data_IF_172331112755
#
_entry.id   IF_172331112755
#
_cell.length_a   1.000
_cell.length_b   1.000
_cell.length_c   1.000
_cell.angle_alpha   90.00
_cell.angle_beta   90.00
_cell.angle_gamma   90.00
#
_symmetry.space_group_name_H-M   'P 1'
#
loop_
_entity.id
_entity.type
_entity.pdbx_description
1 polymer ?
#
# COMPACT_ATOMS: atom_id res chain seq x y z
N UNK A 1 -53.20 19.99 11.33
CA UNK A 1 -52.78 19.98 9.95
C UNK A 1 -51.52 19.07 10.36
N UNK A 2 -50.17 19.41 11.68
CA UNK A 2 -48.93 18.97 12.18
C UNK A 2 -48.89 17.77 12.51
N UNK A 3 -49.74 17.17 13.21
CA UNK A 3 -49.62 15.85 13.84
C UNK A 3 -49.98 14.54 13.03
N UNK A 4 -50.51 14.59 11.93
CA UNK A 4 -50.58 13.98 11.10
C UNK A 4 -49.71 13.88 10.18
N UNK A 5 -49.21 14.85 9.78
CA UNK A 5 -47.50 14.45 8.95
C UNK A 5 -46.69 14.36 10.09
N UNK A 6 -46.53 14.79 11.06
CA UNK A 6 -45.14 14.53 11.94
C UNK A 6 -44.99 12.71 12.21
N UNK A 7 -46.57 12.13 12.25
CA UNK A 7 -46.47 10.80 12.25
C UNK A 7 -46.23 9.73 11.11
N UNK A 8 -46.65 10.82 10.02
CA UNK A 8 -45.96 10.06 8.69
C UNK A 8 -44.55 9.82 8.07
N UNK A 9 -43.97 11.02 9.00
CA UNK A 9 -42.32 11.06 8.79
C UNK A 9 -41.64 10.36 10.31
N UNK A 10 -42.29 9.80 11.36
CA UNK A 10 -42.20 9.03 12.10
C UNK A 10 -42.01 7.30 11.37
N UNK A 11 -43.11 7.26 10.93
CA UNK A 11 -43.19 6.08 10.18
C UNK A 11 -42.39 5.64 8.79
N UNK A 12 -41.95 6.49 8.22
CA UNK A 12 -41.64 6.47 7.07
C UNK A 12 -40.05 6.18 8.04
N UNK A 13 -39.33 7.09 8.67
CA UNK A 13 -38.19 6.78 9.74
C UNK A 13 -37.81 5.45 10.03
N UNK A 14 -38.81 4.94 10.56
CA UNK A 14 -38.79 3.59 11.37
C UNK A 14 -39.39 2.34 9.98
N UNK A 15 -39.43 2.62 8.92
CA UNK A 15 -39.61 2.05 7.55
C UNK A 15 -38.21 1.77 7.35
N UNK A 16 -37.78 3.01 7.65
CA UNK A 16 -36.22 2.78 6.58
C UNK A 16 -35.10 2.65 7.42
N UNK A 17 -35.30 2.59 8.52
CA UNK A 17 -34.51 1.48 9.65
C UNK A 17 -34.50 0.29 9.76
N UNK A 18 -35.89 -0.23 9.64
CA UNK A 18 -36.45 -1.58 9.53
C UNK A 18 -35.53 -2.29 8.17
N UNK A 19 -35.80 -1.62 6.93
CA UNK A 19 -34.92 -1.95 5.71
C UNK A 19 -33.66 -1.78 6.10
N UNK A 20 -32.78 -1.04 6.70
CA UNK A 20 -32.12 -0.96 6.50
C UNK A 20 -31.49 -2.22 7.29
N UNK A 21 -32.02 -2.05 8.60
CA UNK A 21 -31.42 -3.75 9.63
C UNK A 21 -31.72 -4.88 8.44
N UNK A 22 -32.70 -5.39 7.86
CA UNK A 22 -32.91 -6.15 7.11
C UNK A 22 -31.55 -6.80 6.29
N UNK A 23 -31.29 -5.87 5.60
CA UNK A 23 -30.60 -5.65 4.34
C UNK A 23 -28.82 -6.02 4.94
N UNK A 24 -28.55 -5.20 6.28
CA UNK A 24 -27.39 -5.79 7.31
C UNK A 24 -27.34 -7.40 7.43
N UNK A 25 -28.89 -7.69 8.11
CA UNK A 25 -28.95 -9.04 8.67
C UNK A 25 -28.87 -9.83 7.16
N UNK A 26 -29.29 -9.75 6.33
CA UNK A 26 -29.32 -10.10 4.79
C UNK A 26 -27.21 -10.71 4.55
N UNK A 27 -26.61 -9.33 4.70
CA UNK A 27 -25.33 -9.37 4.14
C UNK A 27 -24.72 -10.22 4.97
N UNK A 28 -25.04 -10.36 6.39
CA UNK A 28 -23.97 -10.99 7.55
C UNK A 28 -24.16 -12.52 7.34
N UNK A 29 -25.66 -13.14 6.93
CA UNK A 29 -26.01 -14.46 6.38
C UNK A 29 -25.35 -14.49 5.10
N UNK A 30 -25.66 -13.89 4.02
CA UNK A 30 -24.51 -14.17 2.64
C UNK A 30 -23.42 -14.12 3.21
N UNK A 31 -22.48 -13.50 3.81
CA UNK A 31 -20.97 -13.83 3.73
C UNK A 31 -20.58 -14.53 4.47
N UNK A 32 -21.52 -14.96 5.92
CA UNK A 32 -21.39 -16.36 6.52
C UNK A 32 -21.64 -17.48 5.41
N UNK A 33 -22.63 -17.83 4.91
CA UNK A 33 -22.80 -18.97 4.01
C UNK A 33 -21.74 -19.60 3.24
N UNK A 34 -21.93 -17.93 2.48
CA UNK A 34 -20.19 -17.77 1.43
C UNK A 34 -19.36 -18.62 2.03
N UNK A 35 -18.77 -18.09 3.10
CA UNK A 35 -17.43 -18.12 4.19
C UNK A 35 -17.58 -19.86 3.99
N UNK A 36 -18.58 -20.11 4.61
CA UNK A 36 -18.71 -21.37 4.73
C UNK A 36 -18.42 -22.62 3.56
N UNK A 37 -19.36 -22.35 2.29
CA UNK A 37 -19.35 -22.67 0.99
C UNK A 37 -17.48 -22.68 0.23
N UNK A 38 -16.70 -21.07 0.66
CA UNK A 38 -15.36 -21.41 0.08
C UNK A 38 -14.66 -21.81 1.12
N UNK A 39 -14.63 -22.52 2.37
CA UNK A 39 -13.75 -23.17 3.09
C UNK A 39 -14.17 -25.07 2.34
N UNK A 40 -15.39 -25.16 2.44
CA UNK A 40 -15.44 -26.60 1.93
C UNK A 40 -14.89 -26.82 0.19
N UNK A 41 -14.94 -25.59 -0.34
CA UNK A 41 -14.70 -26.15 -1.81
C UNK A 41 -12.84 -25.75 -1.44
N UNK A 42 -12.30 -24.83 -1.18
CA UNK A 42 -11.18 -25.05 -0.42
C UNK A 42 -10.04 -26.21 -0.18
N UNK A 43 -10.72 -26.57 0.60
CA UNK A 43 -10.78 -28.16 1.20
C UNK A 43 -9.93 -29.15 0.12
N UNK A 44 -11.09 -29.16 -1.11
CA UNK A 44 -11.06 -29.92 -1.78
C UNK A 44 -10.04 -29.78 -3.07
N UNK A 45 -9.52 -28.58 -2.91
CA UNK A 45 -8.52 -28.16 -4.05
C UNK A 45 -6.94 -29.27 -3.89
N UNK A 46 -6.40 -29.51 -4.90
CA UNK A 46 -5.20 -30.33 -5.17
C UNK A 46 -3.85 -29.53 -4.44
N UNK A 47 -2.70 -29.56 -4.02
CA UNK A 47 -1.87 -29.37 -3.43
C UNK A 47 -1.27 -28.44 -4.54
N UNK A 48 -0.96 -27.09 -4.29
CA UNK A 48 -0.65 -26.04 -5.30
C UNK A 48 0.45 -25.10 -4.84
N UNK A 49 1.68 -25.12 -5.28
CA UNK A 49 2.75 -23.87 -5.03
C UNK A 49 3.21 -22.97 -5.80
N UNK A 50 3.09 -21.72 -5.58
CA UNK A 50 3.73 -20.88 -6.40
C UNK A 50 4.89 -19.90 -5.67
N UNK A 51 5.94 -19.67 -5.73
CA UNK A 51 7.22 -18.92 -5.30
C UNK A 51 6.68 -17.88 -4.72
N UNK A 52 5.81 -17.19 -5.59
CA UNK A 52 5.31 -15.49 -5.82
C UNK A 52 4.34 -15.68 -4.72
N UNK A 53 3.43 -16.52 -4.40
CA UNK A 53 2.66 -16.33 -3.59
C UNK A 53 3.35 -16.09 -2.57
N UNK A 54 3.73 -17.64 -1.93
CA UNK A 54 4.85 -17.41 -1.15
C UNK A 54 5.50 -16.63 -0.24
N UNK A 55 5.79 -15.73 -0.95
CA UNK A 55 6.98 -14.56 -0.59
C UNK A 55 6.08 -13.50 -0.93
N UNK A 56 4.55 -13.02 -0.69
CA UNK A 56 3.33 -12.51 -0.88
C UNK A 56 4.32 -10.91 -1.29
N UNK A 57 4.39 -11.13 -2.50
CA UNK A 57 4.69 -10.24 -3.60
C UNK A 57 3.55 -8.90 -3.78
N UNK A 58 3.92 -8.05 -3.07
CA UNK A 58 3.27 -6.47 -3.02
C UNK A 58 3.66 -5.52 -4.56
N UNK A 59 2.69 -4.84 -4.65
CA UNK A 59 2.84 -3.76 -6.22
C UNK A 59 4.47 -3.70 -6.25
N UNK A 60 5.54 -3.47 -5.30
CA UNK A 60 6.96 -3.13 -6.01
C UNK A 60 7.04 -4.56 -5.87
N UNK A 61 7.17 -5.69 -5.85
CA UNK A 61 7.21 -6.82 -6.46
C UNK A 61 7.59 -7.63 -7.84
N UNK A 62 5.87 -7.12 -8.16
CA UNK A 62 5.11 -7.16 -9.52
C UNK A 62 5.88 -6.26 -10.03
N UNK A 63 6.38 -4.82 -9.81
CA UNK A 63 7.18 -3.61 -10.80
C UNK A 63 8.76 -4.45 -10.85
N UNK A 64 9.44 -5.17 -9.67
CA UNK A 64 10.32 -5.70 -9.78
C UNK A 64 10.45 -6.62 -10.84
N UNK A 65 9.92 -7.32 -11.03
CA UNK A 65 9.52 -9.02 -11.44
C UNK A 65 9.20 -8.63 -13.33
N UNK A 66 8.52 -7.64 -13.35
CA UNK A 66 7.74 -6.93 -14.70
C UNK A 66 8.86 -5.96 -15.13
N UNK A 67 9.87 -5.26 -14.67
CA UNK A 67 10.95 -4.60 -14.88
C UNK A 67 12.08 -5.15 -15.47
N UNK A 68 12.46 -6.90 -14.77
CA UNK A 68 12.97 -7.85 -15.23
C UNK A 68 12.98 -8.21 -16.62
N UNK A 69 11.76 -8.68 -16.40
CA UNK A 69 10.96 -9.66 -18.06
C UNK A 69 11.39 -8.00 -19.08
N UNK A 70 11.36 -6.73 -18.85
CA UNK A 70 11.30 -5.75 -20.12
C UNK A 70 12.80 -5.84 -20.49
N UNK A 71 14.16 -6.19 -19.50
CA UNK A 71 15.33 -6.02 -19.35
C UNK A 71 16.06 -7.46 -20.05
N UNK A 72 15.12 -8.41 -20.34
CA UNK A 72 15.14 -9.76 -21.18
C UNK A 72 16.36 -9.20 -22.68
N UNK A 73 16.85 -9.53 -23.47
CA UNK A 73 17.65 -9.45 -24.61
C UNK A 73 17.83 -10.83 -24.97
N UNK A 74 17.42 -10.67 -26.27
CA UNK A 74 17.97 -11.68 -27.06
C UNK A 74 18.68 -10.84 -28.43
N UNK A 75 19.56 -11.55 -29.04
CA UNK A 75 20.37 -10.48 -30.00
C UNK A 75 20.80 -9.26 -29.71
N UNK A 76 20.85 -9.38 -28.42
CA UNK A 76 21.55 -7.42 -27.93
C UNK A 76 20.18 -6.51 -28.29
N UNK A 77 18.71 -7.37 -28.47
CA UNK A 77 17.45 -6.37 -28.59
C UNK A 77 16.66 -6.58 -27.00
N UNK A 78 16.10 -5.85 -27.36
CA UNK A 78 15.07 -5.47 -25.50
C UNK A 78 13.48 -6.77 -26.13
N UNK A 79 13.25 -7.60 -26.59
CA UNK A 79 12.27 -8.26 -27.43
C UNK A 79 11.60 -8.17 -26.74
N UNK A 80 11.17 -8.21 -25.23
CA UNK A 80 9.72 -8.29 -24.61
C UNK A 80 9.51 -6.40 -24.29
N UNK A 81 10.71 -5.75 -24.03
CA UNK A 81 10.43 -4.51 -24.23
C UNK A 81 9.65 -4.16 -25.55
N UNK A 82 10.42 -4.22 -26.30
CA UNK A 82 9.67 -3.47 -27.85
C UNK A 82 8.42 -4.16 -28.27
N UNK A 83 8.18 -5.48 -27.79
CA UNK A 83 7.09 -6.19 -27.89
C UNK A 83 5.99 -5.60 -27.30
N UNK A 84 6.43 -4.96 -25.84
CA UNK A 84 5.25 -4.41 -24.69
C UNK A 84 4.93 -3.01 -25.13
N UNK A 85 6.00 -1.75 -25.72
CA UNK A 85 5.90 -0.64 -26.34
C UNK A 85 5.04 -0.66 -27.46
N UNK A 86 5.07 -1.53 -28.69
CA UNK A 86 4.52 -1.47 -29.83
C UNK A 86 3.22 -2.46 -29.97
N UNK A 87 3.31 -3.67 -29.39
CA UNK A 87 2.04 -4.48 -29.34
C UNK A 87 1.14 -4.13 -28.30
N UNK A 88 1.33 -3.97 -27.00
CA UNK A 88 0.49 -4.18 -25.76
C UNK A 88 -0.02 -2.25 -25.78
N UNK A 89 1.22 -1.71 -26.16
CA UNK A 89 0.96 0.06 -26.09
C UNK A 89 0.43 0.91 -26.65
N UNK A 90 0.73 0.27 -28.38
CA UNK A 90 0.32 0.64 -29.36
C UNK A 90 0.87 2.15 -29.46
N UNK A 91 2.26 2.37 -29.26
CA UNK A 91 2.76 3.72 -29.24
C UNK A 91 3.99 3.58 -30.33
N UNK A 92 3.87 2.92 -30.93
CA UNK A 92 5.02 2.86 -32.80
C UNK A 92 6.05 3.54 -32.07
N UNK A 93 6.69 2.78 -31.32
CA UNK A 93 8.28 3.38 -31.24
C UNK A 93 9.28 2.84 -31.31
N UNK A 94 10.40 3.30 -32.01
CA UNK A 94 12.00 2.73 -32.34
C UNK A 94 12.76 2.60 -30.99
N UNK A 95 12.86 1.41 -30.19
CA UNK A 95 14.10 1.56 -29.75
C UNK A 95 15.78 1.30 -29.63
N UNK A 96 16.13 2.55 -29.11
CA UNK A 96 17.56 2.67 -29.51
C UNK A 96 18.68 2.38 -29.11
N UNK A 97 18.77 2.84 -27.38
CA UNK A 97 19.62 2.38 -26.37
C UNK A 97 18.57 2.16 -24.69
N UNK A 98 17.67 1.73 -25.06
CA UNK A 98 16.53 1.72 -23.61
C UNK A 98 17.24 0.95 -22.64
N UNK A 99 17.16 1.56 -21.40
CA UNK A 99 17.63 1.64 -20.11
C UNK A 99 16.45 1.05 -19.29
N UNK A 100 16.18 -0.06 -18.98
CA UNK A 100 15.03 0.18 -17.99
C UNK A 100 15.67 0.28 -16.89
N UNK A 101 15.34 1.22 -15.77
CA UNK A 101 16.15 1.84 -14.79
C UNK A 101 15.43 1.12 -13.40
N UNK A 102 16.05 1.21 -11.99
CA UNK A 102 15.94 0.09 -11.33
C UNK A 102 14.31 0.89 -10.62
N UNK A 103 13.81 0.10 -10.15
CA UNK A 103 12.33 0.49 -9.72
C UNK A 103 12.16 1.59 -8.32
N UNK A 104 11.57 2.44 -8.98
CA UNK A 104 12.04 4.03 -7.85
C UNK A 104 12.79 4.79 -7.53
N UNK A 105 13.94 4.22 -8.68
CA UNK A 105 15.26 5.11 -8.72
C UNK A 105 15.27 6.54 -9.22
N UNK A 106 13.74 6.80 -9.42
CA UNK A 106 13.48 7.93 -10.50
C UNK A 106 12.53 8.67 -10.03
N UNK A 107 12.67 9.41 -8.75
CA UNK A 107 11.67 9.84 -8.04
C UNK A 107 10.15 9.27 -7.51
N UNK A 108 10.55 7.68 -7.42
CA UNK A 108 9.32 6.61 -7.17
C UNK A 108 8.52 6.54 -8.48
N UNK A 109 9.33 6.51 -9.63
CA UNK A 109 8.44 5.60 -10.51
C UNK A 109 9.08 4.35 -10.21
N UNK A 110 7.72 4.08 -10.52
CA UNK A 110 7.41 2.22 -10.47
C UNK A 110 8.71 1.90 -11.34
N UNK A 111 8.24 1.81 -12.75
CA UNK A 111 9.70 1.63 -13.70
C UNK A 111 9.62 2.75 -14.63
N UNK A 112 10.63 3.28 -14.63
CA UNK A 112 10.95 4.02 -15.58
C UNK A 112 12.43 3.55 -16.54
N UNK A 113 11.69 4.01 -17.63
CA UNK A 113 12.43 3.43 -19.11
C UNK A 113 12.88 4.57 -19.80
N UNK A 114 14.51 4.81 -19.68
CA UNK A 114 14.96 5.91 -20.65
C UNK A 114 15.45 5.38 -22.07
N UNK A 115 15.28 6.09 -23.11
CA UNK A 115 15.96 5.82 -24.23
C UNK A 115 15.99 7.40 -24.46
N UNK A 116 16.67 7.00 -25.40
CA UNK A 116 17.74 8.40 -26.39
C UNK A 116 16.50 9.41 -26.95
N UNK A 117 15.24 8.48 -27.20
CA UNK A 117 14.60 9.94 -27.70
C UNK A 117 13.14 9.73 -27.10
N UNK A 118 13.24 9.38 -26.01
CA UNK A 118 11.68 9.12 -24.97
C UNK A 118 11.88 8.81 -23.91
N UNK A 119 11.01 9.10 -22.85
CA UNK A 119 11.08 8.13 -21.53
C UNK A 119 9.66 7.97 -21.60
N UNK A 120 9.45 6.25 -21.02
CA UNK A 120 8.00 5.75 -20.96
C UNK A 120 8.32 5.51 -19.39
N UNK A 121 7.05 6.13 -18.59
CA UNK A 121 7.17 5.94 -17.02
C UNK A 121 5.67 4.44 -17.03
N UNK A 122 6.23 3.88 -16.51
CA UNK A 122 5.06 3.14 -15.85
C UNK A 122 4.46 2.71 -14.60
N UNK A 123 3.40 3.48 -13.96
CA UNK A 123 2.82 3.31 -12.66
C UNK A 123 1.99 2.00 -12.83
N UNK A 124 2.41 1.25 -12.09
CA UNK A 124 1.75 0.06 -11.74
C UNK A 124 0.80 -0.59 -10.44
N UNK A 125 -0.44 -1.00 -10.42
CA UNK A 125 -1.46 -0.94 -9.73
C UNK A 125 -1.83 -2.19 -9.71
N UNK A 126 -1.32 -3.37 -10.05
CA UNK A 126 -2.06 -4.56 -10.69
C UNK A 126 -2.59 -5.22 -9.27
N UNK A 127 -2.27 -5.04 -8.07
CA UNK A 127 -2.98 -5.20 -6.77
C UNK A 127 -4.49 -4.45 -6.24
N UNK A 128 -4.39 -2.94 -6.69
CA UNK A 128 -5.55 -2.63 -6.66
C UNK A 128 -5.63 -2.13 -5.17
N UNK A 129 -4.79 -2.37 -4.08
CA UNK A 129 -4.74 -1.88 -2.87
C UNK A 129 -4.25 -0.77 -2.53
N UNK A 130 -3.56 0.10 -3.24
CA UNK A 130 -3.21 1.42 -3.33
C UNK A 130 -3.65 2.37 -3.89
N UNK A 131 -4.79 3.36 -3.65
CA UNK A 131 -5.39 4.65 -4.16
C UNK A 131 -4.09 5.81 -4.69
N UNK A 132 -4.87 6.17 -5.73
CA UNK A 132 -3.84 7.23 -7.22
C UNK A 132 -3.02 8.12 -5.59
N UNK A 133 -2.07 7.99 -5.29
CA UNK A 133 -1.27 9.21 -4.00
C UNK A 133 -1.15 10.18 -4.75
N UNK A 134 -2.38 11.07 -4.30
CA UNK A 134 -2.54 12.43 -4.40
C UNK A 134 -1.97 13.24 -3.40
N UNK A 135 -1.23 14.47 -3.31
CA UNK A 135 -1.13 15.31 -1.95
C UNK A 135 -0.57 16.63 -2.25
N UNK A 136 -0.23 17.22 -1.69
CA UNK A 136 0.26 18.88 -1.37
C UNK A 136 1.36 19.11 -2.30
N UNK A 137 1.75 18.36 -2.98
CA UNK A 137 2.46 18.16 -4.14
C UNK A 137 2.08 18.10 -5.45
N UNK A 138 0.93 18.08 -5.63
CA UNK A 138 -0.08 17.68 -6.69
C UNK A 138 -0.23 15.84 -6.72
N UNK A 139 -1.26 15.60 -8.03
CA UNK A 139 -1.16 14.30 -8.15
C UNK A 139 -0.18 12.94 -9.27
N UNK A 140 0.15 12.05 -8.71
CA UNK A 140 1.21 11.13 -8.80
C UNK A 140 1.37 11.12 -10.06
N UNK A 141 0.95 11.63 -10.72
CA UNK A 141 1.87 11.25 -12.53
C UNK A 141 1.79 12.64 -12.78
N UNK A 142 1.56 13.84 -12.15
CA UNK A 142 1.66 14.93 -12.41
C UNK A 142 2.99 14.95 -11.94
N UNK A 143 3.72 14.54 -10.74
CA UNK A 143 4.68 14.58 -10.33
C UNK A 143 5.90 13.74 -10.53
N UNK A 144 5.67 12.75 -11.73
CA UNK A 144 6.56 11.89 -12.08
C UNK A 144 6.56 12.41 -14.04
N UNK A 145 5.86 13.37 -13.86
CA UNK A 145 6.03 14.37 -15.41
C UNK A 145 7.08 15.29 -15.16
N UNK A 146 6.76 16.00 -13.54
CA UNK A 146 7.61 17.15 -13.53
C UNK A 146 8.95 16.56 -12.60
N UNK A 147 9.41 15.42 -12.71
CA UNK A 147 10.45 15.17 -11.86
C UNK A 147 10.94 14.75 -13.35
N UNK A 148 10.93 14.23 -14.63
CA UNK A 148 11.25 14.05 -15.66
C UNK A 148 12.05 15.61 -16.44
N UNK A 149 10.91 16.33 -16.31
CA UNK A 149 11.32 17.51 -17.03
C UNK A 149 12.26 18.32 -16.02
N UNK A 150 12.15 18.43 -14.74
CA UNK A 150 12.90 19.39 -13.83
C UNK A 150 14.35 18.77 -13.26
N UNK A 151 14.43 17.48 -13.16
CA UNK A 151 15.49 16.97 -12.76
C UNK A 151 16.12 16.08 -13.99
N UNK A 152 15.86 15.11 -14.84
CA UNK A 152 16.17 14.80 -16.15
C UNK A 152 16.35 15.06 -17.59
N UNK A 153 15.81 16.17 -17.39
CA UNK A 153 15.99 16.91 -18.86
C UNK A 153 15.50 16.64 -19.75
N UNK A 154 14.41 16.33 -19.28
CA UNK A 154 13.55 15.26 -20.74
C UNK A 154 12.26 16.51 -21.11
N UNK A 155 11.61 16.93 -22.42
CA UNK A 155 10.62 17.65 -22.94
C UNK A 155 9.52 16.64 -22.77
N UNK A 156 8.60 17.68 -22.80
CA UNK A 156 7.24 16.67 -22.58
C UNK A 156 6.55 16.23 -23.15
N UNK A 157 6.96 16.64 -24.74
CA UNK A 157 7.06 15.40 -25.93
C UNK A 157 7.57 14.30 -25.84
N UNK A 158 8.50 14.15 -25.62
CA UNK A 158 9.46 12.85 -24.86
C UNK A 158 8.33 12.30 -24.21
N UNK A 159 7.50 12.62 -23.25
CA UNK A 159 7.04 11.71 -21.89
C UNK A 159 5.96 10.22 -22.52
N UNK A 160 6.15 9.24 -22.11
CA UNK A 160 4.97 8.67 -22.69
C UNK A 160 4.40 7.71 -20.77
N UNK A 161 2.81 7.67 -20.85
CA UNK A 161 2.90 7.42 -19.79
C UNK A 161 2.27 6.53 -19.69
N UNK A 162 2.28 4.93 -19.09
CA UNK A 162 1.78 3.51 -19.09
C UNK A 162 1.13 3.82 -17.65
N UNK A 163 -0.37 3.43 -17.84
CA UNK A 163 -1.12 2.81 -16.11
C UNK A 163 -1.63 1.64 -16.29
N UNK A 164 -1.20 0.62 -15.63
CA UNK A 164 -1.42 -0.99 -15.36
C UNK A 164 -2.09 -0.86 -14.04
N UNK A 165 -3.75 -0.87 -14.13
CA UNK A 165 -4.74 -1.18 -13.27
C UNK A 165 -4.59 -2.55 -13.21
N UNK A 166 -5.20 -3.07 -11.90
CA UNK A 166 -5.37 -4.71 -11.58
C UNK A 166 -6.81 -4.79 -12.81
N UNK A 167 -7.76 -4.65 -12.74
CA UNK A 167 -8.86 -3.90 -14.01
C UNK A 167 -9.17 -2.54 -14.56
N UNK A 168 -9.64 -2.72 -15.85
CA UNK A 168 -9.30 -1.49 -16.79
C UNK A 168 -10.31 -0.21 -15.81
N UNK A 169 -9.41 0.32 -15.96
CA UNK A 169 -9.72 1.84 -15.30
C UNK A 169 -9.10 3.07 -15.38
N UNK A 170 -9.42 4.09 -15.83
CA UNK A 170 -8.31 5.23 -16.06
C UNK A 170 -8.13 5.69 -14.13
N UNK A 171 -6.92 6.37 -14.15
CA UNK A 171 -6.13 6.61 -13.26
C UNK A 171 -6.87 8.45 -12.71
N UNK A 172 -7.22 8.74 -11.51
CA UNK A 172 -8.39 9.86 -10.64
C UNK A 172 -7.99 11.24 -11.70
N UNK A 173 -8.58 12.25 -11.60
CA UNK A 173 -8.31 13.55 -12.67
C UNK A 173 -7.35 14.25 -12.22
N UNK A 174 -7.26 13.87 -10.71
CA UNK A 174 -6.54 14.49 -9.46
C UNK A 174 -4.98 14.13 -10.04
N UNK A 175 -4.61 12.86 -10.33
CA UNK A 175 -3.87 12.69 -10.73
C UNK A 175 -2.83 13.21 -11.68
N UNK A 176 -3.48 13.99 -12.54
CA UNK A 176 -2.90 14.73 -13.47
C UNK A 176 -2.75 15.92 -13.45
N UNK A 177 -2.89 16.65 -12.11
CA UNK A 177 -3.03 17.96 -11.55
C UNK A 177 -1.70 18.08 -10.90
N UNK A 178 -0.76 19.20 -11.00
CA UNK A 178 0.56 19.85 -10.41
C UNK A 178 0.05 20.32 -9.24
N UNK A 179 1.36 20.61 -8.53
CA UNK A 179 0.80 21.66 -7.43
C UNK A 179 0.70 23.05 -7.73
N UNK A 180 0.71 23.55 -8.82
CA UNK A 180 0.04 25.16 -9.38
C UNK A 180 -1.61 24.89 -9.79
N UNK A 181 -2.12 23.89 -10.06
CA UNK A 181 -3.26 23.31 -10.48
C UNK A 181 -3.27 22.97 -11.80
N UNK A 182 -1.91 23.03 -12.87
CA UNK A 182 -2.21 22.92 -13.88
C UNK A 182 -2.16 21.27 -14.24
N UNK A 183 -3.22 21.21 -15.70
CA UNK A 183 -3.52 19.41 -15.85
C UNK A 183 -2.42 19.28 -16.79
N UNK A 184 -2.19 18.13 -16.85
CA UNK A 184 -1.23 17.36 -18.06
C UNK A 184 -2.29 16.38 -18.74
N UNK A 185 -3.01 16.23 -18.24
CA UNK A 185 -3.85 14.79 -18.79
C UNK A 185 -4.05 15.14 -20.72
N UNK A 186 -4.53 16.53 -20.90
CA UNK A 186 -5.05 16.94 -22.44
C UNK A 186 -3.68 16.92 -23.22
N UNK A 187 -2.20 16.71 -22.39
CA UNK A 187 -0.79 17.17 -23.33
C UNK A 187 -0.15 16.00 -23.71
N UNK A 188 -0.29 14.98 -22.71
CA UNK A 188 -0.33 14.02 -23.01
C UNK A 188 -0.73 12.81 -23.77
N UNK A 189 -2.19 12.98 -23.84
CA UNK A 189 -3.70 11.87 -24.13
C UNK A 189 -2.86 11.15 -25.28
N UNK A 190 -1.92 11.50 -26.35
CA UNK A 190 -1.87 10.95 -27.29
C UNK A 190 -0.69 9.52 -26.91
N UNK A 191 0.32 9.87 -25.72
CA UNK A 191 1.36 9.18 -25.21
C UNK A 191 0.82 8.57 -24.00
N UNK A 192 -0.41 8.46 -23.66
CA UNK A 192 -0.73 7.89 -22.50
C UNK A 192 -1.57 6.59 -23.27
N UNK A 193 -1.36 5.66 -22.11
CA UNK A 193 -2.25 4.11 -22.26
C UNK A 193 -2.44 3.96 -20.91
N UNK A 194 -4.09 3.62 -20.75
CA UNK A 194 -4.39 2.84 -19.39
C UNK A 194 -4.78 1.04 -19.65
N UNK A 195 -3.68 0.27 -19.38
CA UNK A 195 -3.34 -0.93 -19.47
C UNK A 195 -3.91 -1.84 -18.43
N UNK A 196 -4.98 -3.05 -18.42
CA UNK A 196 -4.85 -3.40 -17.25
C UNK A 196 -4.00 -4.80 -17.09
N UNK A 197 -3.51 -5.15 -15.86
CA UNK A 197 -3.26 -6.73 -15.74
C UNK A 197 -3.95 -7.66 -16.07
N UNK A 198 -5.55 -7.89 -16.13
CA UNK A 198 -6.15 -8.76 -16.12
C UNK A 198 -6.76 -9.20 -17.48
N UNK A 199 -6.37 -7.78 -18.64
CA UNK A 199 -7.06 -7.85 -19.86
C UNK A 199 -6.25 -7.64 -21.17
N UNK A 200 -4.62 -7.02 -20.61
CA UNK A 200 -3.81 -6.59 -21.36
C UNK A 200 -2.36 -7.45 -21.10
N UNK A 201 -1.87 -7.20 -19.85
CA UNK A 201 -0.42 -7.81 -19.69
C UNK A 201 -0.54 -9.10 -19.51
N UNK A 202 -1.62 -9.65 -18.79
CA UNK A 202 -1.79 -10.92 -18.38
C UNK A 202 -1.93 -12.10 -19.73
N UNK A 203 -2.77 -11.79 -20.81
CA UNK A 203 -2.53 -12.35 -21.89
C UNK A 203 -1.71 -12.09 -23.30
N UNK A 204 -1.07 -11.31 -22.72
CA UNK A 204 0.11 -10.84 -23.17
C UNK A 204 1.48 -11.89 -23.52
N UNK A 205 1.51 -12.00 -21.98
CA UNK A 205 2.84 -12.87 -21.37
C UNK A 205 2.24 -14.34 -21.27
N UNK A 206 0.97 -14.69 -21.76
CA UNK A 206 0.04 -15.58 -21.67
C UNK A 206 0.26 -16.37 -23.04
N UNK A 207 0.01 -15.81 -24.06
CA UNK A 207 -0.29 -16.11 -24.95
C UNK A 207 0.50 -15.70 -26.46
N UNK A 208 1.36 -14.86 -25.95
CA UNK A 208 2.61 -14.19 -27.01
C UNK A 208 3.83 -14.00 -26.62
N UNK A 209 3.97 -14.02 -24.90
CA UNK A 209 5.55 -14.47 -24.70
C UNK A 209 5.60 -15.79 -24.15
N UNK A 210 5.10 -16.69 -23.76
CA UNK A 210 5.45 -17.95 -22.90
C UNK A 210 5.63 -18.73 -24.19
N UNK A 211 4.38 -18.58 -25.20
CA UNK A 211 4.80 -19.80 -26.17
C UNK A 211 6.15 -19.39 -26.60
N UNK A 212 6.32 -18.24 -27.38
CA UNK A 212 7.78 -17.67 -28.17
C UNK A 212 8.66 -18.17 -27.30
N UNK A 213 9.17 -18.40 -25.70
CA UNK A 213 10.16 -18.22 -25.19
C UNK A 213 11.00 -19.47 -25.47
N UNK A 214 12.35 -19.15 -25.81
CA UNK A 214 13.03 -20.43 -26.33
C UNK A 214 13.10 -21.78 -25.25
N UNK A 215 13.17 -23.02 -25.27
CA UNK A 215 12.53 -24.11 -24.16
C UNK A 215 13.99 -23.87 -23.71
N UNK A 216 15.09 -23.97 -24.43
CA UNK A 216 16.31 -24.04 -23.65
C UNK A 216 16.74 -22.75 -22.49
N UNK A 217 15.99 -22.20 -22.33
CA UNK A 217 15.87 -21.25 -21.75
C UNK A 217 14.92 -20.99 -20.85
N UNK A 218 15.50 -22.25 -19.55
CA UNK A 218 14.41 -22.80 -18.61
C UNK A 218 14.35 -21.55 -17.98
N UNK A 219 15.07 -21.06 -17.59
CA UNK A 219 15.15 -19.77 -16.20
C UNK A 219 14.29 -18.84 -16.67
N UNK A 220 14.02 -18.26 -17.93
CA UNK A 220 12.99 -17.40 -18.44
C UNK A 220 11.55 -17.81 -18.33
N UNK A 221 11.44 -19.12 -19.50
CA UNK A 221 10.63 -19.98 -19.40
C UNK A 221 9.66 -19.91 -17.57
N UNK A 222 10.53 -20.62 -16.61
CA UNK A 222 9.91 -20.68 -15.59
C UNK A 222 9.16 -19.61 -14.39
N UNK A 223 10.27 -18.89 -14.62
CA UNK A 223 9.93 -17.32 -14.05
C UNK A 223 8.57 -16.72 -14.82
N UNK A 224 8.42 -16.25 -16.30
CA UNK A 224 7.41 -16.37 -16.63
C UNK A 224 6.03 -17.30 -16.43
N UNK A 225 6.57 -18.54 -16.28
CA UNK A 225 5.05 -19.52 -16.03
C UNK A 225 4.80 -19.10 -14.84
N UNK A 226 5.57 -19.09 -13.90
CA UNK A 226 5.26 -18.70 -12.28
C UNK A 226 4.37 -17.38 -12.13
N UNK A 227 5.43 -16.40 -12.88
CA UNK A 227 4.24 -15.26 -12.98
C UNK A 227 3.23 -15.15 -13.42
N UNK A 228 2.75 -15.62 -14.56
CA UNK A 228 1.58 -15.64 -15.06
C UNK A 228 0.49 -16.75 -14.15
N UNK A 229 1.09 -17.97 -13.98
CA UNK A 229 0.09 -18.79 -12.37
C UNK A 229 -0.06 -17.62 -11.44
N UNK A 230 1.07 -16.84 -11.03
CA UNK A 230 0.59 -15.91 -9.79
C UNK A 230 -0.48 -15.18 -10.48
N UNK A 231 -0.57 -14.14 -11.30
CA UNK A 231 -1.67 -13.82 -11.87
C UNK A 231 -2.70 -14.26 -11.87
N UNK A 232 -2.90 -15.87 -12.49
CA UNK A 232 -4.12 -16.61 -12.04
C UNK A 232 -4.52 -16.75 -11.18
N UNK A 233 -3.56 -17.14 -10.05
CA UNK A 233 -4.33 -16.73 -8.71
C UNK A 233 -5.03 -15.19 -8.43
N UNK A 234 -4.35 -14.37 -8.98
CA UNK A 234 -4.69 -12.64 -8.43
C UNK A 234 -6.39 -12.68 -8.97
N UNK A 235 -6.31 -12.95 -10.11
CA UNK A 235 -7.32 -12.84 -10.92
C UNK A 235 -8.55 -14.40 -10.98
N UNK A 236 -8.10 -15.23 -9.81
CA UNK A 236 -9.03 -16.11 -9.59
C UNK A 236 -9.37 -16.92 -11.11
N UNK A 237 -8.25 -16.95 -11.98
CA UNK A 237 -8.06 -18.09 -13.30
C UNK A 237 -7.66 -19.29 -13.54
N UNK A 238 -6.94 -19.60 -12.41
CA UNK A 238 -6.14 -20.94 -12.28
C UNK A 238 -7.56 -22.35 -12.50
N UNK A 239 -7.18 -22.96 -13.31
CA UNK A 239 -7.76 -24.10 -13.93
C UNK A 239 -8.34 -24.90 -12.53
N UNK A 240 -7.78 -25.19 -11.64
CA UNK A 240 -7.60 -25.73 -10.17
C UNK A 240 -8.90 -25.10 -9.53
N UNK A 241 -9.29 -23.80 -9.61
CA UNK A 241 -10.01 -23.34 -9.04
C UNK A 241 -11.25 -23.16 -9.43
N UNK A 242 -11.57 -23.63 -10.80
CA UNK A 242 -12.50 -23.29 -12.10
C UNK A 242 -13.98 -24.01 -11.17
N UNK A 243 -13.69 -25.32 -10.06
CA UNK A 243 -15.25 -25.84 -9.74
C UNK A 243 -15.49 -25.09 -8.74
N UNK A 244 -14.70 -24.61 -7.49
CA UNK A 244 -14.91 -23.94 -6.74
C UNK A 244 -15.48 -22.36 -7.11
N UNK A 245 -14.88 -21.82 -8.32
CA UNK A 245 -15.19 -20.46 -8.33
C UNK A 245 -17.06 -20.26 -8.74
N UNK A 246 -16.93 -21.80 -10.02
CA UNK A 246 -18.45 -21.58 -10.11
C UNK A 246 -19.78 -21.96 -9.62
N UNK A 247 -19.23 -22.69 -8.40
CA UNK A 247 -19.94 -22.96 -7.50
C UNK A 247 -20.36 -21.50 -6.37
N UNK A 248 -19.34 -20.72 -6.24
CA UNK A 248 -19.07 -19.93 -5.18
C UNK A 248 -19.97 -18.43 -6.45
N UNK A 249 -19.59 -18.34 -7.44
CA UNK A 249 -20.75 -17.76 -8.07
C UNK A 249 -21.94 -17.77 -8.40
N UNK A 250 -22.55 -19.29 -8.81
CA UNK A 250 -23.78 -19.98 -8.54
C UNK A 250 -24.54 -19.37 -7.22
N UNK A 251 -23.88 -19.78 -6.38
CA UNK A 251 -24.62 -19.25 -4.98
C UNK A 251 -24.45 -17.67 -4.57
N UNK A 252 -23.81 -16.98 -5.04
CA UNK A 252 -24.18 -15.38 -5.35
C UNK A 252 -25.16 -15.14 -5.92
N UNK A 253 -25.07 -15.79 -7.81
CA UNK A 253 -26.44 -15.79 -8.14
C UNK A 253 -27.81 -15.62 -7.59
N UNK A 254 -27.86 -16.83 -6.87
CA UNK A 254 -29.40 -17.50 -6.44
C UNK A 254 -29.50 -16.83 -4.78
N UNK A 255 -28.62 -16.58 -4.77
CA UNK A 255 -28.95 -15.81 -3.25
C UNK A 255 -29.12 -14.04 -3.55
N UNK A 256 -28.76 -13.87 -4.56
CA UNK A 256 -28.74 -12.23 -5.39
C UNK A 256 -29.76 -11.99 -6.19
N UNK A 257 -30.68 -13.41 -6.65
CA UNK A 257 -31.68 -13.55 -7.55
C UNK A 257 -31.24 -12.85 -8.87
N UNK A 258 -29.43 -12.95 -9.10
CA UNK A 258 -29.49 -12.56 -10.55
C UNK A 258 -29.93 -14.15 -11.61
N UNK A 259 -30.14 -13.13 -12.87
CA UNK A 259 -30.68 -13.95 -13.82
C UNK A 259 -30.16 -13.54 -14.60
N UNK A 260 -28.96 -14.60 -16.16
CA UNK A 260 -28.36 -14.38 -17.09
C UNK A 260 -28.77 -13.74 -18.14
N UNK A 261 -30.57 -13.86 -18.10
CA UNK A 261 -31.25 -13.07 -18.94
C UNK A 261 -31.38 -11.31 -18.99
N UNK A 262 -31.30 -10.72 -17.62
CA UNK A 262 -30.75 -9.20 -17.88
C UNK A 262 -29.42 -9.24 -17.64
N UNK A 263 -28.44 -8.58 -18.38
CA UNK A 263 -27.24 -8.79 -17.82
C UNK A 263 -27.12 -6.79 -16.84
N UNK A 264 -27.83 -5.96 -17.64
CA UNK A 264 -27.57 -4.65 -17.21
C UNK A 264 -28.70 -4.44 -15.72
N UNK A 265 -29.71 -5.24 -15.18
CA UNK A 265 -29.76 -5.28 -14.00
C UNK A 265 -29.12 -6.24 -12.78
N UNK A 266 -28.96 -7.13 -13.37
CA UNK A 266 -27.48 -8.20 -12.69
C UNK A 266 -26.23 -7.31 -12.25
N UNK A 267 -25.83 -6.46 -13.10
CA UNK A 267 -24.45 -5.53 -13.33
C UNK A 267 -25.13 -4.40 -12.08
N UNK A 268 -26.13 -4.07 -11.95
CA UNK A 268 -27.00 -2.90 -11.23
C UNK A 268 -27.24 -3.41 -9.42
N UNK A 269 -27.53 -4.82 -9.39
CA UNK A 269 -27.61 -5.40 -8.30
C UNK A 269 -26.62 -5.90 -7.72
N UNK A 270 -24.90 -6.04 -8.69
CA UNK A 270 -23.65 -6.46 -8.45
C UNK A 270 -23.20 -5.45 -7.58
N UNK A 271 -23.63 -4.22 -8.56
CA UNK A 271 -22.64 -3.16 -7.75
C UNK A 271 -23.60 -2.25 -6.57
N UNK A 272 -24.70 -2.52 -6.66
CA UNK A 272 -25.39 -1.95 -5.04
C UNK A 272 -25.11 -2.67 -4.05
N UNK A 273 -24.66 -4.06 -4.35
CA UNK A 273 -24.55 -5.02 -3.63
C UNK A 273 -22.63 -4.95 -2.90
N UNK A 274 -21.90 -4.15 -3.93
CA UNK A 274 -20.61 -4.06 -4.06
C UNK A 274 -20.44 -3.00 -2.93
N UNK A 275 -21.02 -2.00 -3.27
CA UNK A 275 -21.35 -0.31 -2.68
C UNK A 275 -21.36 -0.82 -1.21
N UNK A 276 -22.58 -1.49 -0.86
CA UNK A 276 -22.84 -2.15 0.47
C UNK A 276 -21.80 -3.08 1.08
N UNK A 277 -21.10 -3.87 0.85
CA UNK A 277 -20.21 -4.87 1.16
C UNK A 277 -18.82 -3.68 1.44
N UNK A 278 -18.85 -2.59 0.73
CA UNK A 278 -17.18 -1.50 0.77
C UNK A 278 -17.65 -0.63 1.82
N UNK A 279 -19.08 -0.30 1.94
CA UNK A 279 -19.14 0.23 3.18
C UNK A 279 -18.83 0.02 4.65
N UNK A 280 -19.31 -1.79 5.04
CA UNK A 280 -19.32 -2.26 5.93
C UNK A 280 -17.87 -2.58 5.91
N UNK A 281 -16.67 -2.96 4.97
CA UNK A 281 -15.74 -3.17 4.97
C UNK A 281 -15.13 -1.85 6.00
N UNK A 282 -14.90 -0.69 5.08
CA UNK A 282 -14.69 0.66 5.54
C UNK A 282 -14.86 0.80 7.18
N UNK A 283 -15.74 0.51 7.58
CA UNK A 283 -16.96 0.94 9.39
C UNK A 283 -15.28 -0.23 9.69
N UNK A 284 -15.20 -1.34 9.59
CA UNK A 284 -14.69 -2.78 10.12
C UNK A 284 -13.32 -2.16 10.35
N UNK A 285 -12.63 -2.00 9.38
CA UNK A 285 -11.31 -0.62 9.16
C UNK A 285 -11.03 0.04 10.31
N UNK A 286 -11.87 1.07 10.33
CA UNK A 286 -12.34 2.03 11.37
C UNK A 286 -11.98 1.33 12.87
N UNK A 287 -13.30 0.90 13.18
CA UNK A 287 -12.66 -0.06 14.01
C UNK A 287 -11.61 -0.84 14.42
N UNK A 288 -10.93 -1.65 13.85
CA UNK A 288 -9.88 -2.33 14.02
C UNK A 288 -8.48 -0.82 14.14
N UNK A 289 -8.92 -0.14 13.52
CA UNK A 289 -7.39 1.20 13.72
C UNK A 289 -8.27 1.80 15.39
N UNK A 290 -9.27 2.01 15.44
CA UNK A 290 -9.44 2.46 17.07
C UNK A 290 -9.06 1.52 17.92
N UNK A 291 -9.35 0.20 17.64
CA UNK A 291 -8.70 -0.74 18.77
C UNK A 291 -7.11 -1.11 18.80
N UNK A 292 -6.70 -1.02 17.84
CA UNK A 292 -5.25 -0.56 17.65
C UNK A 292 -4.36 0.26 18.54
N UNK A 293 -5.12 1.54 18.21
CA UNK A 293 -5.06 3.20 18.97
C UNK A 293 -4.90 2.95 20.45
N UNK A 294 -6.38 2.24 21.00
CA UNK A 294 -6.31 2.10 22.31
C UNK A 294 -5.66 1.38 22.83
N UNK A 295 -5.10 -0.33 22.21
CA UNK A 295 -3.80 -1.37 22.48
C UNK A 295 -2.40 -0.27 22.92
N UNK A 296 -2.52 0.63 22.02
CA UNK A 296 -0.95 0.91 22.04
C UNK A 296 -1.15 2.11 23.17
N UNK A 297 -2.26 2.92 23.45
CA UNK A 297 -2.38 3.79 24.09
C UNK A 297 -2.31 3.61 25.83
N UNK A 298 -2.62 2.35 26.00
CA UNK A 298 -3.16 1.36 27.61
C UNK A 298 -1.80 0.67 27.75
N UNK A 299 -1.08 0.47 26.77
CA UNK A 299 0.72 -0.37 26.49
C UNK A 299 1.41 1.04 27.36
N UNK A 300 1.06 1.85 27.07
CA UNK A 300 2.15 3.44 27.22
C UNK A 300 1.60 4.29 28.55
N UNK A 301 0.25 3.48 28.75
CA UNK A 301 0.37 4.03 30.31
C UNK A 301 0.47 3.08 31.09
N UNK A 302 0.54 1.79 31.31
CA UNK A 302 1.56 0.69 31.70
C UNK A 302 3.08 0.95 31.62
N UNK A 303 3.69 1.25 30.60
CA UNK A 303 4.63 1.85 30.44
C UNK A 303 5.19 2.72 31.67
N UNK A 304 4.21 4.03 31.60
CA UNK A 304 4.34 4.82 32.65
C UNK A 304 4.62 4.72 33.79
N UNK A 305 3.29 3.56 34.24
CA UNK A 305 3.09 3.30 35.98
C UNK A 305 4.62 2.51 36.09
N UNK A 306 5.31 1.91 35.10
CA UNK A 306 6.74 1.26 35.52
C UNK A 306 7.50 2.03 35.64
N UNK A 307 7.88 2.93 34.97
CA UNK A 307 8.83 3.92 35.10
C UNK A 307 8.75 4.78 36.62
N UNK A 308 7.27 5.35 36.89
CA UNK A 308 7.16 5.47 37.94
C UNK A 308 7.59 5.04 39.29
N UNK A 309 7.76 3.38 39.60
CA UNK A 309 8.60 2.56 39.91
C UNK A 309 10.09 2.45 39.80
N UNK A 310 9.97 2.19 38.35
CA UNK A 310 11.72 1.69 38.63
C UNK A 310 12.45 2.84 38.81
N UNK A 311 11.84 4.20 38.54
CA UNK A 311 12.65 5.47 38.49
C UNK A 311 11.73 6.67 39.27
N UNK A 312 11.70 6.53 40.96
CA UNK A 312 10.47 7.28 41.41
C UNK A 312 11.19 8.63 41.37
N UNK A 313 12.57 9.29 41.37
CA UNK A 313 13.36 10.52 41.48
C UNK A 313 13.31 11.12 40.71
N UNK A 314 12.67 10.40 39.08
CA UNK A 314 13.48 11.15 38.05
C UNK A 314 12.03 11.80 37.34
N UNK A 315 12.07 13.26 36.64
CA UNK A 315 10.81 13.50 35.92
C UNK A 315 10.71 12.67 34.60
N UNK A 316 9.27 11.91 34.35
CA UNK A 316 9.06 11.36 33.60
C UNK A 316 8.53 12.45 32.45
N UNK A 317 8.41 12.62 31.22
CA UNK A 317 7.79 13.17 30.11
C UNK A 317 7.34 12.48 29.20
N UNK A 318 6.08 13.38 29.28
CA UNK A 318 4.86 12.02 28.24
C UNK A 318 4.27 13.14 27.33
N UNK A 319 3.90 12.74 25.90
CA UNK A 319 2.93 13.34 25.34
C UNK A 319 1.56 12.91 25.55
N UNK A 320 0.48 13.68 25.63
CA UNK A 320 -0.85 13.28 26.01
C UNK A 320 -1.41 12.81 24.84
N UNK A 321 -1.77 11.59 24.32
CA UNK A 321 -2.22 10.88 23.14
C UNK A 321 -3.45 11.82 22.58
N UNK A 322 -2.55 12.22 21.56
CA UNK A 322 -3.32 13.36 20.36
C UNK A 322 -3.79 12.37 19.02
N UNK A 323 -4.87 12.30 18.90
CA UNK A 323 -5.59 11.36 18.31
C UNK A 323 -5.19 11.98 16.63
N UNK A 324 -5.31 13.38 16.43
CA UNK A 324 -4.81 14.00 15.17
C UNK A 324 -3.37 13.92 14.94
N UNK A 325 -2.37 13.50 15.81
CA UNK A 325 -0.85 13.44 15.42
C UNK A 325 -0.82 11.95 15.19
N UNK A 326 -1.53 10.91 15.84
CA UNK A 326 -1.08 9.36 15.73
C UNK A 326 0.01 9.22 16.52
N UNK A 327 0.76 10.32 17.00
CA UNK A 327 2.24 10.03 17.83
C UNK A 327 1.90 9.93 19.82
N UNK A 328 2.05 9.23 20.25
CA UNK A 328 2.91 8.71 21.69
C UNK A 328 4.06 8.56 21.75
N UNK A 329 4.67 9.30 23.14
CA UNK A 329 5.87 9.12 23.72
C UNK A 329 6.05 8.85 25.25
N UNK A 330 7.01 8.46 25.85
CA UNK A 330 7.14 8.41 27.02
C UNK A 330 8.76 8.25 27.16
N UNK A 331 9.00 9.00 28.36
CA UNK A 331 10.32 9.29 28.98
C UNK A 331 10.84 9.35 30.06
N UNK A 332 12.40 9.27 30.29
CA UNK A 332 12.73 10.30 31.09
C UNK A 332 13.77 11.03 30.96
N UNK A 333 13.75 12.29 31.91
CA UNK A 333 14.85 13.76 31.52
C UNK A 333 16.03 13.02 32.56
N UNK A 334 16.95 13.64 31.70
CA UNK A 334 18.45 13.40 32.64
C UNK A 334 18.83 14.24 32.53
N UNK A 335 20.46 14.48 33.11
CA UNK A 335 21.36 15.51 32.69
C UNK A 335 22.51 15.05 32.69
N UNK A 336 23.55 15.74 31.60
CA UNK A 336 25.34 15.69 30.74
C UNK A 336 25.17 16.77 31.50
N UNK A 337 26.53 17.09 32.43
CA UNK A 337 27.42 18.41 31.92
C UNK A 337 26.43 19.78 32.25
N UNK A 338 25.38 19.76 33.32
CA UNK A 338 24.36 20.43 33.28
C UNK A 338 23.71 20.65 32.40
N UNK A 339 23.21 20.09 30.92
CA UNK A 339 22.67 20.03 30.05
C UNK A 339 21.31 19.17 30.26
N UNK A 340 20.20 19.62 29.99
CA UNK A 340 18.91 18.30 30.17
C UNK A 340 19.07 17.28 29.21
N UNK A 341 18.72 15.92 28.64
CA UNK A 341 18.58 15.62 27.85
C UNK A 341 17.05 14.78 28.01
N UNK A 342 16.56 13.53 26.94
CA UNK A 342 15.79 12.93 27.51
C UNK A 342 15.60 11.23 27.20
N UNK A 343 15.58 10.16 27.65
CA UNK A 343 15.90 8.95 26.84
C UNK A 343 14.16 8.43 26.83
N UNK A 344 14.05 8.38 25.62
CA UNK A 344 12.80 8.33 25.36
C UNK A 344 12.15 7.13 24.36
N UNK A 345 10.77 6.93 24.54
CA UNK A 345 9.63 5.62 23.72
C UNK A 345 9.13 6.40 22.78
N UNK A 346 9.02 6.19 21.56
CA UNK A 346 7.79 7.04 21.08
C UNK A 346 7.51 5.88 19.46
N UNK A 347 6.43 6.31 19.69
CA UNK A 347 5.53 5.76 18.37
C UNK A 347 5.03 5.98 17.77
N UNK A 348 5.06 5.97 16.25
CA UNK A 348 5.09 7.41 15.24
C UNK A 348 3.41 7.34 14.34
N UNK A 349 3.16 5.96 14.54
CA UNK A 349 2.01 5.53 14.02
C UNK A 349 1.47 4.19 14.74
N UNK A 350 -0.10 4.72 15.59
CA UNK A 350 -0.26 3.31 16.34
C UNK A 350 -1.40 2.69 15.18
N UNK A 351 -1.61 3.02 13.94
CA UNK A 351 -2.64 1.79 13.21
C UNK A 351 -1.43 1.00 12.72
N UNK A 352 -0.28 1.30 12.62
CA UNK A 352 1.02 0.16 11.98
C UNK A 352 2.06 0.64 12.88
N UNK A 353 2.27 1.09 14.05
CA UNK A 353 3.29 0.70 15.46
C UNK A 353 4.93 0.59 15.03
N UNK A 354 5.29 1.30 14.47
CA UNK A 354 6.57 2.14 14.52
C UNK A 354 7.15 2.23 15.65
N UNK A 355 7.77 1.18 16.52
CA UNK A 355 8.39 1.63 18.10
C UNK A 355 9.86 1.94 17.99
N UNK A 356 10.64 2.65 18.39
CA UNK A 356 11.64 3.07 18.59
C UNK A 356 12.38 4.40 19.76
N UNK A 357 13.13 3.87 20.28
CA UNK A 357 13.79 4.46 21.74
C UNK A 357 15.05 5.18 21.22
N UNK A 358 15.76 6.14 22.00
CA UNK A 358 16.99 6.43 22.07
C UNK A 358 16.68 8.06 22.95
N UNK A 359 17.56 8.63 22.91
CA UNK A 359 18.18 10.12 23.07
C UNK A 359 17.52 11.21 22.24
N UNK A 360 16.20 12.08 22.80
CA UNK A 360 15.85 12.97 22.25
C UNK A 360 16.08 13.95 22.73
N UNK A 361 15.75 15.47 21.72
CA UNK A 361 16.16 16.65 21.95
C UNK A 361 14.17 17.15 22.61
N UNK A 362 13.13 16.46 22.67
CA UNK A 362 12.35 16.70 22.43
C UNK A 362 11.81 16.98 24.35
N UNK A 363 11.14 17.67 25.06
CA UNK A 363 11.19 18.16 26.26
C UNK A 363 12.59 18.36 26.81
N UNK A 364 14.01 18.67 25.92
CA UNK A 364 14.78 19.24 26.72
C UNK A 364 15.19 20.50 26.10
N UNK A 365 15.82 20.67 24.82
CA UNK A 365 15.77 21.87 24.43
C UNK A 365 14.77 22.47 23.14
N UNK A 366 15.04 23.69 22.83
CA UNK A 366 14.47 24.05 21.79
C UNK A 366 15.72 24.13 20.60
N UNK A 367 16.71 24.03 20.78
CA UNK A 367 18.30 23.90 20.48
C UNK A 367 18.64 22.70 20.53
N UNK A 368 19.57 22.05 19.40
CA UNK A 368 20.38 20.80 19.46
C UNK A 368 21.57 21.12 20.33
N UNK A 369 21.68 20.34 21.31
CA UNK A 369 23.26 20.61 21.65
C UNK A 369 24.04 19.90 20.86
N UNK A 370 25.47 20.77 20.50
CA UNK A 370 26.58 19.64 20.43
C UNK A 370 27.21 18.59 21.33
N UNK A 371 27.72 17.55 20.70
CA UNK A 371 27.60 16.48 21.06
C UNK A 371 28.79 16.28 21.92
N UNK A 372 29.17 15.90 23.49
CA UNK A 372 29.88 15.91 24.00
C UNK A 372 30.50 14.28 24.26
N UNK A 373 31.90 14.07 24.82
CA UNK A 373 32.03 12.58 24.71
C UNK A 373 31.59 11.64 25.51
N UNK A 374 30.68 11.96 26.92
CA UNK A 374 29.88 11.74 27.70
C UNK A 374 28.52 11.11 26.85
N UNK A 375 27.87 11.71 26.11
CA UNK A 375 26.81 11.61 25.17
C UNK A 375 27.27 10.56 23.75
N UNK A 376 28.53 10.96 23.13
CA UNK A 376 28.88 9.81 22.22
C UNK A 376 28.79 8.70 22.73
N UNK A 377 29.57 8.36 23.86
CA UNK A 377 29.79 7.08 24.57
C UNK A 377 28.35 6.78 24.95
N UNK A 378 27.54 7.24 25.50
CA UNK A 378 25.96 6.78 25.51
C UNK A 378 25.31 6.16 24.36
N UNK A 379 25.69 6.99 23.06
CA UNK A 379 25.29 6.33 21.50
C UNK A 379 25.51 5.28 21.71
N UNK A 380 26.82 4.97 21.62
CA UNK A 380 27.78 3.96 20.80
C UNK A 380 27.62 2.86 21.64
N UNK A 381 27.38 2.75 23.13
CA UNK A 381 27.08 1.54 24.05
C UNK A 381 25.64 1.22 24.16
N UNK A 382 25.07 2.01 23.52
CA UNK A 382 23.77 1.47 23.37
C UNK A 382 23.28 1.16 21.69
N UNK A 383 23.75 1.08 21.20
CA UNK A 383 23.68 0.76 19.69
C UNK A 383 22.59 2.22 18.67
N UNK A 384 22.66 3.00 19.12
CA UNK A 384 22.09 4.26 18.72
C UNK A 384 22.25 4.64 17.37
N UNK A 385 21.60 5.14 16.75
CA UNK A 385 21.87 5.62 14.95
C UNK A 385 22.89 7.04 15.33
N UNK A 386 23.22 7.44 13.95
CA UNK A 386 23.72 8.57 13.82
C UNK A 386 22.44 9.50 13.97
N UNK A 387 23.30 10.86 14.96
CA UNK A 387 22.05 11.90 15.05
C UNK A 387 20.94 12.47 13.97
N UNK A 388 19.80 12.55 14.21
CA UNK A 388 18.86 13.34 13.35
C UNK A 388 18.29 14.37 14.04
N UNK A 389 17.82 15.10 13.30
CA UNK A 389 17.03 16.76 13.80
C UNK A 389 16.02 16.77 15.01
N UNK A 390 15.53 15.41 15.42
CA UNK A 390 14.93 15.12 17.18
C UNK A 390 15.34 14.30 17.72
N UNK A 391 16.64 13.79 17.12
CA UNK A 391 17.31 12.82 17.96
C UNK A 391 18.32 12.54 17.89
N UNK A 392 19.37 12.76 18.87
CA UNK A 392 20.81 12.20 18.95
C UNK A 392 21.39 11.09 18.83
N UNK A 393 20.63 9.90 18.88
CA UNK A 393 20.17 8.49 18.21
C UNK A 393 19.40 8.14 18.75
N UNK A 394 19.00 6.96 17.68
CA UNK A 394 17.62 6.17 18.25
C UNK A 394 17.92 4.34 17.45
N UNK A 395 17.04 3.85 17.80
CA UNK A 395 16.87 2.43 17.12
C UNK A 395 15.38 1.96 17.30
N UNK A 396 15.27 1.02 16.28
CA UNK A 396 13.74 0.23 16.48
C UNK A 396 13.47 -0.74 17.69
N UNK A 397 12.34 -1.00 17.95
CA UNK A 397 12.13 -1.71 19.53
C UNK A 397 11.12 -2.44 18.89
N UNK A 398 10.15 -3.21 19.66
CA UNK A 398 9.10 -4.13 19.27
C UNK A 398 8.29 -3.93 20.41
N UNK A 399 6.66 -4.11 20.29
CA UNK A 399 5.47 -4.03 21.82
C UNK A 399 6.36 -4.46 22.87
N UNK A 400 6.83 -6.14 22.55
CA UNK A 400 7.20 -6.98 23.69
C UNK A 400 8.76 -6.43 24.49
N UNK A 401 9.45 -6.02 23.78
CA UNK A 401 10.79 -5.13 24.22
C UNK A 401 10.87 -3.54 24.76
N UNK A 402 10.12 -3.14 24.30
CA UNK A 402 10.30 -1.14 24.26
C UNK A 402 10.18 -0.88 25.39
N UNK A 403 9.46 -1.27 26.55
CA UNK A 403 9.74 -1.02 27.85
C UNK A 403 10.62 -1.22 28.47
N UNK A 404 11.66 -2.53 28.29
CA UNK A 404 13.33 -3.26 28.62
C UNK A 404 14.48 -2.43 27.94
N UNK A 405 13.87 -2.00 26.76
CA UNK A 405 15.03 -1.20 25.83
C UNK A 405 15.01 0.01 26.32
N UNK A 406 14.12 0.91 26.79
CA UNK A 406 14.30 2.29 27.52
C UNK A 406 14.06 1.98 28.85
N UNK A 407 14.26 1.21 29.84
CA UNK A 407 14.80 0.75 31.16
C UNK A 407 16.11 0.79 30.83
N UNK A 408 17.20 0.35 29.95
CA UNK A 408 18.34 -0.25 30.12
C UNK A 408 19.01 1.15 29.54
N UNK A 409 18.31 1.79 28.74
CA UNK A 409 19.08 3.02 28.19
C UNK A 409 18.82 4.11 29.53
N UNK A 410 17.87 4.42 29.80
CA UNK A 410 17.81 5.19 31.64
C UNK A 410 18.66 4.48 32.00
N UNK A 411 19.08 3.38 32.71
CA UNK A 411 20.11 3.10 33.53
C UNK A 411 21.49 3.69 33.15
N UNK A 412 21.87 3.50 31.78
CA UNK A 412 22.75 3.79 31.57
C UNK A 412 23.06 5.27 31.41
N UNK A 413 22.40 6.37 31.23
CA UNK A 413 21.99 7.61 31.08
C UNK A 413 22.11 8.24 32.30
N UNK A 414 21.74 7.51 33.77
CA UNK A 414 21.60 8.13 35.04
C UNK A 414 22.74 7.91 35.82
N UNK A 415 23.53 6.00 35.65
CA UNK A 415 24.92 5.56 36.11
C UNK A 415 25.68 6.71 35.59
#
# INVERSE_FOLDING_TARGET
MELQQFKEIINLSNSLEQKRRKGISFLIRLTKNFGHIYKEELAKLPYHINLIDELHADENAHSRIFAKFLRYQENSKFVFLEKFLNDVCLFDLTTEKPEVKKVDSCGRIDIPIFDNKYVVVIENKVTDKAPDQNNSHGGQLARYIETLKNIYNRKLEEIYVVYTPKFTRNPSSESWVDKNNFSYKKKISNRFRSLSYRDNIYPWLKYEILPHINKNNIYLYSAVEQYIDHLEGIFSLRTINQPMNMKLQEFIKQELGIEDSNLEESIEILSEKEDELNSILNQIQQLKSNYKKEIIKNLFIEWKEMLQLDFPNQQIVRDSFKIDQNIINLGIQFNIENKKFVAIIECNDCDKPNLYFGIGRHYSSKEKFELNDKLNDLLENNELSEPENFWYGWRFTSIERGYFDLKKLISNSIS
#
